data_IF_245963719675
#
_entry.id   IF_245963719675
#
_cell.length_a   1.000
_cell.length_b   1.000
_cell.length_c   1.000
_cell.angle_alpha   90.00
_cell.angle_beta   90.00
_cell.angle_gamma   90.00
#
_symmetry.space_group_name_H-M   'P 1'
#
loop_
_entity.id
_entity.type
_entity.pdbx_description
1 polymer ?
#
# COMPACT_ATOMS: atom_id res chain seq x y z
N UNK A 1 -0.12 -22.51 -29.33
CA UNK A 1 -0.60 -22.29 -27.70
C UNK A 1 0.07 -21.09 -27.23
N UNK A 2 0.06 -20.18 -28.07
CA UNK A 2 0.66 -18.69 -27.39
C UNK A 2 -0.07 -17.70 -26.83
N UNK A 3 -1.05 -17.57 -27.13
CA UNK A 3 -2.08 -16.36 -27.42
C UNK A 3 -3.06 -16.21 -25.86
N UNK A 4 -2.77 -17.71 -25.30
CA UNK A 4 -3.45 -17.68 -24.04
C UNK A 4 -2.90 -16.97 -22.48
N UNK A 5 -1.68 -17.43 -23.20
CA UNK A 5 -0.52 -16.43 -22.06
C UNK A 5 -0.31 -14.95 -21.99
N UNK A 6 -1.06 -14.58 -23.77
CA UNK A 6 -0.87 -12.97 -23.45
C UNK A 6 -1.91 -12.23 -22.93
N UNK A 7 -3.06 -13.15 -23.34
CA UNK A 7 -4.55 -12.72 -22.59
C UNK A 7 -4.62 -12.98 -21.14
N UNK A 8 -4.22 -13.74 -20.65
CA UNK A 8 -4.01 -13.32 -18.99
C UNK A 8 -3.17 -12.40 -18.45
N UNK A 9 -2.11 -11.86 -19.09
CA UNK A 9 -1.35 -11.22 -18.60
C UNK A 9 -1.85 -9.51 -18.84
N UNK A 10 -2.70 -9.60 -19.98
CA UNK A 10 -3.32 -8.14 -20.44
C UNK A 10 -4.63 -8.19 -19.11
N UNK A 11 -5.06 -9.15 -18.66
CA UNK A 11 -5.98 -9.19 -17.70
C UNK A 11 -5.36 -8.78 -16.30
N UNK A 12 -4.66 -9.55 -16.42
CA UNK A 12 -3.05 -8.87 -14.84
C UNK A 12 -3.15 -7.17 -14.85
N UNK A 13 -3.11 -7.00 -16.11
CA UNK A 13 -2.44 -5.49 -16.40
C UNK A 13 -4.39 -4.77 -15.88
N UNK A 14 -4.87 -5.05 -16.47
CA UNK A 14 -6.74 -4.38 -16.54
C UNK A 14 -6.92 -4.75 -14.97
N UNK A 15 -6.88 -5.67 -14.03
CA UNK A 15 -7.05 -5.77 -12.91
C UNK A 15 -6.00 -4.66 -11.97
N UNK A 16 -4.72 -4.28 -12.28
CA UNK A 16 -4.18 -3.32 -11.37
C UNK A 16 -4.71 -2.30 -11.79
N UNK A 17 -4.67 -1.74 -12.98
CA UNK A 17 -5.14 -0.66 -13.31
C UNK A 17 -6.20 -0.07 -13.02
N UNK A 18 -7.27 -1.24 -12.76
CA UNK A 18 -8.61 -0.98 -12.14
C UNK A 18 -8.72 -0.74 -10.49
N UNK A 19 -7.46 -1.46 -9.97
CA UNK A 19 -7.36 -1.11 -8.57
C UNK A 19 -6.95 0.12 -8.19
N UNK A 20 -5.67 1.02 -8.90
CA UNK A 20 -5.36 1.93 -9.28
C UNK A 20 -6.62 2.64 -9.58
N UNK A 21 -7.27 2.86 -10.28
CA UNK A 21 -8.61 3.95 -10.57
C UNK A 21 -9.05 3.87 -9.38
N UNK A 22 -9.46 2.47 -9.01
CA UNK A 22 -10.08 2.49 -7.60
C UNK A 22 -9.62 3.01 -6.28
N UNK A 23 -8.17 2.58 -6.04
CA UNK A 23 -7.51 3.50 -5.17
C UNK A 23 -7.23 5.27 -4.93
N UNK A 24 -7.65 5.85 -6.40
CA UNK A 24 -7.45 6.96 -6.62
C UNK A 24 -8.72 7.71 -6.15
N UNK A 25 -9.64 7.10 -6.26
CA UNK A 25 -10.85 7.39 -6.27
C UNK A 25 -11.72 7.05 -4.86
N UNK A 26 -11.04 6.32 -3.77
CA UNK A 26 -11.00 6.12 -2.64
C UNK A 26 -10.48 7.09 -1.83
N UNK A 27 -11.22 8.15 -1.39
CA UNK A 27 -10.71 9.64 -0.54
C UNK A 27 -10.96 8.75 0.72
N UNK A 28 -10.03 9.25 1.76
CA UNK A 28 -10.25 8.91 3.25
C UNK A 28 -10.97 10.08 3.78
N UNK A 29 -11.57 9.81 5.76
CA UNK A 29 -11.58 10.96 6.07
C UNK A 29 -10.01 11.09 6.78
N UNK A 30 -8.92 12.21 6.65
CA UNK A 30 -7.94 12.88 6.78
C UNK A 30 -6.73 12.02 6.48
N UNK A 31 -5.68 11.93 6.83
CA UNK A 31 -3.93 11.78 6.47
C UNK A 31 -3.72 10.42 6.91
N UNK A 32 -4.49 9.70 6.17
CA UNK A 32 -4.88 8.21 6.89
C UNK A 32 -4.03 7.09 6.02
N UNK A 33 -3.88 7.63 4.81
CA UNK A 33 -2.95 6.42 3.40
C UNK A 33 -1.86 6.69 3.61
N UNK A 34 -1.27 5.18 3.72
CA UNK A 34 0.19 4.78 3.38
C UNK A 34 0.01 3.92 2.05
N UNK A 35 1.21 4.79 1.71
CA UNK A 35 1.51 4.14 0.41
C UNK A 35 3.42 3.70 0.68
N UNK A 36 3.57 2.53 0.81
CA UNK A 36 4.37 2.07 0.57
C UNK A 36 4.75 0.91 -0.54
N UNK A 37 6.24 1.50 -1.14
CA UNK A 37 6.92 0.68 -2.53
C UNK A 37 8.00 0.66 -2.11
N UNK A 38 8.07 -0.79 -2.39
CA UNK A 38 9.47 -1.71 -2.05
C UNK A 38 10.22 -2.00 -2.93
N UNK A 39 11.51 -1.68 -3.54
CA UNK A 39 11.96 -2.36 -5.30
C UNK A 39 12.84 -3.76 -4.67
N UNK A 40 12.83 -4.30 -6.11
CA UNK A 40 13.39 -5.41 -5.74
C UNK A 40 14.44 -5.62 -5.17
N UNK A 41 15.14 -6.70 -4.06
CA UNK A 41 16.17 -6.34 -3.44
C UNK A 41 16.26 -5.96 -2.49
N UNK A 42 14.96 -5.23 -2.10
CA UNK A 42 15.20 -4.53 -0.76
C UNK A 42 14.85 -5.49 0.36
N UNK A 43 15.23 -5.10 1.53
CA UNK A 43 15.36 -5.86 2.76
C UNK A 43 13.84 -5.45 3.42
N UNK A 44 12.94 -6.61 3.59
CA UNK A 44 11.78 -6.74 4.43
C UNK A 44 12.08 -6.19 5.98
N UNK A 45 12.82 -6.67 6.75
CA UNK A 45 13.56 -6.17 8.01
C UNK A 45 13.92 -5.01 8.29
N UNK A 46 14.54 -3.98 6.94
CA UNK A 46 14.90 -2.94 6.96
C UNK A 46 13.41 -1.57 7.06
N UNK A 47 12.52 -2.12 6.28
CA UNK A 47 11.64 -1.83 6.12
C UNK A 47 10.23 -1.73 7.68
N UNK A 48 10.36 -2.95 7.78
CA UNK A 48 9.53 -3.28 9.40
C UNK A 48 10.04 -2.48 10.43
N UNK A 49 11.48 -2.62 10.48
CA UNK A 49 12.39 -1.19 11.16
C UNK A 49 11.94 0.16 11.37
N UNK A 50 11.54 0.56 9.71
CA UNK A 50 11.28 1.74 9.75
C UNK A 50 10.24 2.49 9.95
N UNK A 51 9.35 1.07 9.66
CA UNK A 51 7.62 1.29 10.03
C UNK A 51 7.73 1.06 11.60
N UNK A 52 8.59 0.32 11.94
CA UNK A 52 8.27 0.32 13.97
C UNK A 52 8.59 1.88 14.41
N UNK A 53 9.53 2.67 13.63
CA UNK A 53 9.76 4.07 14.22
C UNK A 53 8.92 4.70 13.75
N UNK A 54 8.03 4.95 12.96
CA UNK A 54 7.11 5.57 12.52
C UNK A 54 5.47 5.47 13.01
N UNK A 55 5.74 3.82 13.89
CA UNK A 55 4.45 4.18 14.45
C UNK A 55 4.80 4.47 16.12
N UNK A 56 5.97 4.75 16.30
CA UNK A 56 6.34 5.12 17.74
C UNK A 56 6.26 6.82 17.65
N UNK A 57 6.39 7.52 16.42
CA UNK A 57 6.51 8.68 16.04
C UNK A 57 4.66 9.33 15.80
N UNK A 58 4.09 8.30 14.92
CA UNK A 58 2.89 8.15 14.88
C UNK A 58 1.99 8.63 16.11
N UNK A 59 2.36 7.97 17.44
CA UNK A 59 2.20 7.88 18.81
C UNK A 59 1.94 9.40 19.78
N UNK A 60 2.58 10.43 18.90
CA UNK A 60 2.87 11.46 19.30
C UNK A 60 1.66 12.24 18.84
N UNK A 61 1.12 11.92 17.97
CA UNK A 61 -0.05 12.92 17.04
C UNK A 61 -0.89 13.21 18.07
N UNK A 62 -1.36 14.60 18.34
CA UNK A 62 -2.31 15.33 19.16
C UNK A 62 -3.47 14.62 18.91
N UNK A 63 -3.69 14.57 17.71
CA UNK A 63 -5.12 14.26 17.16
C UNK A 63 -5.55 13.08 17.41
N UNK A 64 -6.46 12.79 17.97
CA UNK A 64 -6.36 11.23 19.06
C UNK A 64 -7.27 9.90 17.78
N UNK A 65 -7.68 10.92 16.77
CA UNK A 65 -8.48 10.35 15.62
C UNK A 65 -7.31 9.65 14.41
N UNK A 66 -6.68 10.94 14.01
CA UNK A 66 -5.61 10.61 13.15
C UNK A 66 -4.40 9.67 13.67
N UNK A 67 -4.26 9.82 14.73
CA UNK A 67 -3.34 8.81 15.35
C UNK A 67 -4.00 7.51 15.38
N UNK A 68 -5.06 7.18 15.67
CA UNK A 68 -5.69 6.12 15.78
C UNK A 68 -5.56 4.90 14.18
N UNK A 69 -5.87 6.07 13.60
CA UNK A 69 -5.99 5.81 11.86
C UNK A 69 -4.49 5.59 11.40
N UNK A 70 -3.51 6.30 11.72
CA UNK A 70 -2.49 5.89 11.29
C UNK A 70 -1.60 4.65 12.18
N UNK A 71 -1.69 4.42 13.29
CA UNK A 71 -1.36 3.30 13.77
C UNK A 71 -2.18 2.23 13.61
N UNK A 72 -3.55 2.28 13.27
CA UNK A 72 -4.09 1.44 12.57
C UNK A 72 -3.56 0.67 11.14
N UNK A 73 -3.51 2.18 10.51
CA UNK A 73 -2.65 1.33 9.12
C UNK A 73 -1.17 0.73 8.86
N UNK A 74 -0.82 1.15 10.06
CA UNK A 74 0.93 0.74 10.48
C UNK A 74 1.05 -0.71 10.65
N UNK A 75 0.20 -0.71 11.83
CA UNK A 75 -0.05 -2.35 12.10
C UNK A 75 -0.18 -3.03 10.79
N UNK A 76 -1.45 -2.39 10.57
CA UNK A 76 -2.28 -3.61 9.27
C UNK A 76 -0.78 -3.83 7.61
N UNK A 77 -0.16 -2.79 7.90
CA UNK A 77 1.03 -2.70 7.05
C UNK A 77 1.95 -3.48 7.26
N UNK A 78 2.51 -3.97 8.39
CA UNK A 78 2.94 -4.94 9.03
C UNK A 78 3.07 -6.15 9.31
N UNK A 79 1.68 -6.11 9.58
CA UNK A 79 0.89 -7.44 9.78
C UNK A 79 1.34 -8.51 8.29
N UNK A 80 0.54 -7.60 7.39
CA UNK A 80 0.95 -7.57 5.71
C UNK A 80 2.70 -8.25 4.96
N UNK A 81 3.57 -7.23 5.60
CA UNK A 81 4.66 -7.54 5.47
C UNK A 81 5.14 -8.79 5.68
N UNK A 82 4.45 -9.40 7.39
CA UNK A 82 5.09 -10.35 7.86
C UNK A 82 4.83 -11.63 6.89
N UNK A 83 3.99 -11.42 6.28
CA UNK A 83 3.12 -12.32 5.34
C UNK A 83 4.41 -12.72 4.32
N UNK A 84 5.12 -12.14 4.44
CA UNK A 84 6.15 -11.80 2.37
C UNK A 84 8.00 -11.96 2.99
N UNK A 85 8.35 -13.65 3.51
CA UNK A 85 9.55 -13.56 3.55
C UNK A 85 10.39 -12.77 2.66
N UNK A 86 10.04 -12.70 1.25
CA UNK A 86 11.54 -11.86 0.62
C UNK A 86 10.21 -11.22 -0.67
N UNK A 87 11.21 -9.62 -0.60
CA UNK A 87 10.49 -9.10 -1.81
C UNK A 87 10.31 -9.43 -3.02
N UNK A 88 8.96 -9.82 -3.47
CA UNK A 88 9.12 -10.37 -5.20
C UNK A 88 10.01 -9.78 -6.38
N UNK A 89 10.50 -10.46 -6.91
CA UNK A 89 11.27 -10.45 -7.91
C UNK A 89 10.80 -8.65 -9.33
N UNK A 90 9.55 -7.93 -9.05
CA UNK A 90 9.71 -6.72 -9.47
C UNK A 90 9.08 -5.54 -8.33
N UNK A 91 9.44 -6.22 -7.48
CA UNK A 91 9.12 -5.14 -6.24
C UNK A 91 7.85 -5.44 -5.31
N UNK A 92 7.25 -5.02 -4.34
CA UNK A 92 6.11 -4.73 -3.42
C UNK A 92 5.72 -3.74 -3.31
N UNK A 93 4.09 -3.42 -3.61
CA UNK A 93 3.73 -2.38 -3.26
C UNK A 93 2.47 -2.88 -2.17
N UNK A 94 2.08 -1.95 -1.20
CA UNK A 94 1.41 -1.79 -0.24
C UNK A 94 0.87 -0.87 0.00
N UNK A 95 -0.53 -1.13 -0.03
CA UNK A 95 -1.32 0.10 0.19
C UNK A 95 -2.35 0.10 1.44
N UNK A 96 -2.30 0.86 2.39
CA UNK A 96 -3.28 0.49 3.57
C UNK A 96 -3.50 1.84 4.24
N UNK A 97 -5.05 2.00 4.41
CA UNK A 97 -5.48 2.85 4.46
C UNK A 97 -7.25 2.85 5.14
N UNK A 98 -7.91 3.95 5.97
CA UNK A 98 -8.84 4.10 6.07
C UNK A 98 -9.76 4.68 5.12
N UNK A 99 -10.84 3.96 4.24
CA UNK A 99 -12.00 4.61 3.32
C UNK A 99 -13.45 4.72 4.40
N UNK A 100 -13.87 6.02 3.98
CA UNK A 100 -15.52 6.04 4.25
C UNK A 100 -16.06 5.73 3.12
N UNK A 101 -17.03 4.89 3.14
CA UNK A 101 -18.11 4.38 2.56
C UNK A 101 -18.74 5.31 2.38
N UNK A 102 -20.23 5.57 1.66
CA UNK A 102 -20.93 6.91 1.52
C UNK A 102 -22.12 6.49 2.45
N UNK A 103 -22.35 4.85 3.31
CA UNK A 103 -22.59 4.60 4.39
C UNK A 103 -21.98 5.40 5.46
N UNK A 104 -21.03 6.10 5.03
CA UNK A 104 -20.57 6.85 6.52
C UNK A 104 -20.00 5.49 7.70
N UNK A 105 -19.38 4.48 7.07
CA UNK A 105 -19.03 3.67 7.64
C UNK A 105 -17.37 3.51 7.22
N UNK A 106 -16.83 3.59 8.26
CA UNK A 106 -15.19 3.14 7.92
C UNK A 106 -14.54 2.03 7.95
N UNK A 107 -14.38 1.65 6.86
CA UNK A 107 -13.47 0.62 5.89
C UNK A 107 -12.34 0.51 5.68
N UNK A 108 -11.23 -0.29 6.80
CA UNK A 108 -9.98 -0.46 6.47
C UNK A 108 -9.57 -1.22 5.64
N UNK A 109 -8.81 -0.16 4.45
CA UNK A 109 -8.21 -1.39 3.06
C UNK A 109 -6.99 -1.58 2.71
N UNK A 110 -6.49 -2.51 2.74
CA UNK A 110 -5.22 -3.57 2.55
C UNK A 110 -5.10 -4.01 1.73
N UNK A 111 -4.27 -3.38 0.56
CA UNK A 111 -4.33 -4.01 -1.25
C UNK A 111 -2.77 -4.24 -0.93
N UNK A 112 -1.80 -5.51 -1.47
CA UNK A 112 -0.87 -5.75 -1.59
C UNK A 112 -0.87 -6.51 -2.87
N UNK A 113 0.25 -5.90 -3.75
CA UNK A 113 0.60 -6.88 -5.08
C UNK A 113 2.16 -6.39 -5.40
N UNK A 114 2.02 -7.46 -6.42
CA UNK A 114 3.92 -7.25 -7.26
C UNK A 114 3.13 -6.63 -8.32
N UNK A 115 3.90 -5.91 -8.70
CA UNK A 115 3.93 -4.55 -10.16
C UNK A 115 4.25 -5.42 -11.33
N UNK A 116 3.67 -5.20 -12.62
CA UNK A 116 4.25 -6.15 -13.67
C UNK A 116 5.34 -5.54 -14.55
N UNK A 117 5.86 -4.50 -13.77
CA UNK A 117 7.35 -4.01 -14.13
C UNK A 117 7.87 -3.51 -12.72
N UNK A 118 9.11 -4.09 -12.98
CA UNK A 118 10.18 -3.70 -11.61
C UNK A 118 10.36 -2.19 -11.62
N UNK A 119 10.04 -2.24 -10.35
CA UNK A 119 10.19 -0.81 -9.53
C UNK A 119 11.39 -0.66 -8.94
N UNK A 120 12.28 0.34 -9.78
CA UNK A 120 13.23 0.84 -8.75
C UNK A 120 13.08 1.98 -7.94
N UNK A 121 11.67 2.44 -7.77
CA UNK A 121 12.18 3.24 -6.63
C UNK A 121 11.57 2.57 -5.29
N UNK A 122 11.80 3.64 -3.83
CA UNK A 122 11.66 2.76 -3.04
C UNK A 122 11.17 4.30 -2.26
N UNK A 123 9.29 4.04 -1.65
CA UNK A 123 8.74 5.50 -1.72
C UNK A 123 7.81 4.66 -0.21
N UNK A 124 7.55 5.59 0.01
CA UNK A 124 6.93 5.31 1.72
C UNK A 124 6.57 6.95 1.49
N UNK A 125 5.13 6.50 2.11
CA UNK A 125 4.37 8.27 2.26
C UNK A 125 3.20 8.25 2.79
N UNK A 126 2.65 8.67 4.15
CA UNK A 126 1.76 8.94 4.70
C UNK A 126 0.96 10.33 4.43
N UNK A 127 -0.73 9.94 4.09
CA UNK A 127 -1.14 11.33 3.26
C UNK A 127 -2.64 11.13 3.56
N UNK A 128 -2.88 11.85 2.58
CA UNK A 128 -4.67 12.05 2.57
C UNK A 128 -5.08 10.94 1.17
N UNK A 129 -4.13 10.90 0.50
CA UNK A 129 -4.48 10.58 -0.82
C UNK A 129 -3.50 8.72 -1.27
N UNK A 130 -3.24 7.97 -1.96
CA UNK A 130 -3.18 7.09 -2.05
C UNK A 130 -1.95 7.31 -3.43
N UNK A 131 -0.57 7.11 -3.07
CA UNK A 131 0.10 7.80 -4.36
C UNK A 131 0.37 6.75 -5.30
N UNK A 132 -0.40 6.86 -6.78
CA UNK A 132 -0.02 5.22 -7.19
C UNK A 132 1.17 6.33 -8.70
N UNK A 133 2.16 7.19 -8.34
CA UNK A 133 2.74 7.83 -9.75
C UNK A 133 3.97 6.99 -9.83
N UNK A 134 4.19 6.16 -8.90
CA UNK A 134 5.20 4.92 -9.17
C UNK A 134 4.75 3.85 -10.63
N UNK A 135 3.51 3.37 -10.34
CA UNK A 135 2.73 2.37 -11.13
C UNK A 135 2.26 3.32 -12.90
N UNK A 136 2.47 4.50 -12.91
CA UNK A 136 1.91 5.26 -13.72
C UNK A 136 2.81 5.22 -15.10
#
# INVERSE_FOLDING_TARGET
MSDDHETDKKIEIWKIKRLIKSLEAARGKGTSMVSLIMPPRHQIAGVTKMLANEFTTASNIKSRVNRQSVLGAITSAQQRLKLYSKVPTNGLVLYTGTIVNDDGKEKKVTVDFEPFKPINASLYLCGNKFHTKALN
#
